data_IF_098168677293
#
_entry.id   IF_098168677293
#
_cell.length_a   1.000
_cell.length_b   1.000
_cell.length_c   1.000
_cell.angle_alpha   90.00
_cell.angle_beta   90.00
_cell.angle_gamma   90.00
#
_symmetry.space_group_name_H-M   'P 1'
#
loop_
_entity.id
_entity.type
_entity.pdbx_description
1 polymer ?
#
# COMPACT_ATOMS: atom_id res chain seq x y z
N UNK A 1 -1.95 23.45 -64.70
CA UNK A 1 -2.31 22.99 -63.37
C UNK A 1 -1.70 21.60 -63.30
N UNK A 2 -0.39 21.52 -62.85
CA UNK A 2 0.10 19.82 -62.75
C UNK A 2 1.35 20.09 -61.47
N UNK A 3 0.71 21.08 -60.72
CA UNK A 3 2.26 21.39 -59.39
C UNK A 3 1.67 21.09 -58.30
N UNK A 4 -0.26 20.74 -58.05
CA UNK A 4 -0.67 21.07 -56.82
C UNK A 4 -0.89 19.39 -56.18
N UNK A 5 -0.57 18.50 -57.41
CA UNK A 5 -0.72 16.82 -56.78
C UNK A 5 0.41 16.43 -55.88
N UNK A 6 1.49 17.01 -56.23
CA UNK A 6 2.61 16.38 -55.31
C UNK A 6 3.30 16.75 -54.00
N UNK A 7 2.55 18.01 -53.57
CA UNK A 7 2.69 18.62 -51.96
C UNK A 7 1.62 17.83 -51.11
N UNK A 8 0.51 16.93 -51.13
CA UNK A 8 -1.06 16.52 -51.00
C UNK A 8 0.30 14.97 -50.74
N UNK A 9 0.67 14.27 -51.22
CA UNK A 9 1.54 12.92 -50.70
C UNK A 9 2.49 12.98 -49.82
N UNK A 10 2.80 14.11 -50.29
CA UNK A 10 4.13 14.08 -48.48
C UNK A 10 3.54 14.51 -47.36
N UNK A 11 2.35 15.43 -46.68
CA UNK A 11 1.70 15.49 -45.93
C UNK A 11 0.76 14.05 -45.25
N UNK A 12 0.25 13.56 -45.79
CA UNK A 12 -0.65 12.19 -45.83
C UNK A 12 0.34 10.81 -45.09
N UNK A 13 1.92 10.81 -45.62
CA UNK A 13 2.64 10.03 -45.19
C UNK A 13 3.54 9.99 -43.66
N UNK A 14 3.40 11.24 -43.44
CA UNK A 14 4.02 11.88 -41.83
C UNK A 14 3.00 11.57 -40.67
N UNK A 15 1.65 11.99 -41.10
CA UNK A 15 0.97 11.86 -40.13
C UNK A 15 0.16 10.00 -39.37
N UNK A 16 0.81 9.43 -40.40
CA UNK A 16 0.60 7.48 -39.88
C UNK A 16 1.51 6.82 -39.75
N UNK A 17 2.96 7.67 -39.08
CA UNK A 17 4.12 6.88 -38.72
C UNK A 17 4.33 7.71 -37.40
N UNK A 18 3.62 8.62 -37.11
CA UNK A 18 3.47 9.42 -35.49
C UNK A 18 2.02 8.51 -34.47
N UNK A 19 1.53 8.41 -34.93
CA UNK A 19 -0.02 7.58 -34.05
C UNK A 19 0.71 5.86 -33.62
N UNK A 20 1.40 5.33 -34.23
CA UNK A 20 1.70 4.35 -33.81
C UNK A 20 2.52 3.38 -32.29
N UNK A 21 3.27 4.34 -31.78
CA UNK A 21 4.51 4.04 -30.80
C UNK A 21 4.25 4.45 -29.48
N UNK A 22 2.29 4.96 -29.15
CA UNK A 22 2.35 5.13 -27.47
C UNK A 22 0.78 4.23 -27.46
N UNK A 23 1.17 2.99 -27.19
CA UNK A 23 0.24 1.74 -26.41
C UNK A 23 1.51 0.90 -26.18
N UNK A 24 2.17 2.01 -25.13
CA UNK A 24 2.61 1.73 -23.76
C UNK A 24 1.38 2.14 -22.86
N UNK A 25 0.37 1.47 -23.14
CA UNK A 25 -0.47 1.45 -22.32
C UNK A 25 -1.15 0.29 -21.84
N UNK A 26 -1.13 0.01 -20.51
CA UNK A 26 -1.34 -1.34 -19.78
C UNK A 26 -1.01 -3.15 -20.05
N UNK A 27 -0.11 -3.46 -19.53
CA UNK A 27 0.28 -4.59 -19.36
C UNK A 27 1.16 -4.47 -17.99
N UNK A 28 0.60 -3.42 -16.93
CA UNK A 28 1.37 -3.98 -15.66
C UNK A 28 -0.21 -3.95 -14.47
N UNK A 29 -0.39 -5.30 -14.51
CA UNK A 29 -1.23 -5.26 -13.05
C UNK A 29 -1.07 -7.09 -13.05
N UNK A 30 -0.09 -7.23 -12.48
CA UNK A 30 0.60 -7.21 -11.06
C UNK A 30 -0.24 -8.42 -10.59
N UNK A 31 0.19 -9.45 -9.73
CA UNK A 31 -0.07 -10.63 -9.46
C UNK A 31 -1.55 -10.43 -8.50
N UNK A 32 -2.27 -10.76 -8.13
CA UNK A 32 -2.83 -11.04 -6.92
C UNK A 32 -1.88 -11.23 -6.16
N UNK A 33 -1.71 -10.49 -5.21
CA UNK A 33 -0.39 -10.25 -4.00
C UNK A 33 -1.99 -10.35 -3.05
N UNK A 34 -2.02 -12.09 -2.64
CA UNK A 34 -2.90 -11.88 -1.26
C UNK A 34 -1.82 -10.91 -0.21
N UNK A 35 -1.98 -10.24 -0.25
CA UNK A 35 -2.15 -8.89 1.02
C UNK A 35 -2.09 -9.81 1.99
N UNK A 36 -1.48 -10.97 2.95
CA UNK A 36 -1.48 -11.54 4.30
C UNK A 36 -1.75 -10.61 4.86
N UNK A 37 -2.71 -10.97 6.06
CA UNK A 37 -2.86 -10.01 6.91
C UNK A 37 -1.92 -9.23 7.49
N UNK A 38 -1.22 -7.94 7.64
CA UNK A 38 -0.24 -7.37 8.12
C UNK A 38 0.27 -8.13 9.33
N UNK A 39 1.69 -8.28 9.39
CA UNK A 39 2.71 -8.51 10.49
C UNK A 39 2.32 -7.77 11.69
N UNK A 40 1.97 -8.42 13.17
CA UNK A 40 2.67 -7.29 14.42
C UNK A 40 3.85 -6.78 14.30
N UNK A 41 4.55 -6.82 13.45
CA UNK A 41 5.60 -5.92 13.44
C UNK A 41 5.31 -5.04 12.52
N UNK A 42 4.31 -4.89 11.36
CA UNK A 42 3.74 -3.91 10.58
C UNK A 42 3.11 -3.13 11.07
N UNK A 43 2.16 -3.61 11.62
CA UNK A 43 1.08 -3.04 12.52
C UNK A 43 1.62 -1.91 13.54
N UNK A 44 3.02 -2.63 14.35
CA UNK A 44 3.72 -1.90 15.36
C UNK A 44 4.19 -1.03 14.56
N UNK A 45 4.65 -0.66 13.80
CA UNK A 45 5.72 0.31 13.05
C UNK A 45 4.35 1.27 12.44
N UNK A 46 3.27 0.79 12.44
CA UNK A 46 2.25 1.98 11.48
C UNK A 46 1.72 2.78 12.50
N UNK A 47 1.67 1.57 13.86
CA UNK A 47 0.91 2.35 14.95
C UNK A 47 2.04 3.67 15.69
N UNK A 48 3.41 3.24 15.72
CA UNK A 48 4.63 3.81 16.49
C UNK A 48 5.34 5.49 15.83
N UNK A 49 4.69 6.28 16.04
CA UNK A 49 4.65 7.33 14.75
C UNK A 49 5.90 7.81 15.23
N UNK A 50 6.10 8.39 16.82
CA UNK A 50 6.98 9.12 17.39
C UNK A 50 8.57 8.05 16.77
N UNK A 51 8.28 6.65 17.09
CA UNK A 51 9.06 5.86 16.87
C UNK A 51 10.15 5.53 17.90
N UNK A 52 9.65 5.42 18.96
CA UNK A 52 10.45 4.85 20.52
C UNK A 52 10.61 4.01 20.67
N UNK A 53 10.02 2.86 19.52
CA UNK A 53 9.61 1.53 20.09
C UNK A 53 8.70 0.71 20.53
N UNK A 54 7.89 1.63 21.30
CA UNK A 54 6.82 1.35 22.11
C UNK A 54 5.52 2.23 21.56
N UNK A 55 4.09 1.51 22.23
CA UNK A 55 3.06 2.10 21.82
C UNK A 55 2.62 2.34 23.09
N UNK A 56 2.36 4.40 23.02
CA UNK A 56 1.52 4.61 23.74
C UNK A 56 -0.41 4.47 23.59
N UNK A 57 -1.02 4.67 24.45
CA UNK A 57 -2.42 4.69 24.69
C UNK A 57 -3.06 5.55 23.24
N UNK A 58 -2.42 6.88 23.49
CA UNK A 58 -2.85 7.75 22.39
C UNK A 58 -2.69 7.08 20.95
N UNK A 59 -1.81 6.11 20.70
CA UNK A 59 -0.92 6.06 19.62
C UNK A 59 -2.00 4.57 18.80
N UNK A 60 -2.49 3.84 19.78
CA UNK A 60 -3.60 2.77 19.59
C UNK A 60 -4.52 2.70 19.52
N UNK A 61 -5.59 1.79 18.14
CA UNK A 61 -6.44 2.70 18.10
C UNK A 61 -7.14 0.91 18.03
N UNK A 62 -8.58 0.88 18.09
CA UNK A 62 -9.15 -0.19 17.90
C UNK A 62 -9.05 -1.44 18.77
N UNK A 63 -9.74 -2.77 18.62
CA UNK A 63 -9.38 -4.13 19.89
C UNK A 63 -7.93 -3.70 20.71
N UNK A 64 -6.73 -3.33 19.86
CA UNK A 64 -5.43 -3.46 20.66
C UNK A 64 -5.33 -2.37 21.83
N UNK A 65 -6.43 -1.14 21.57
CA UNK A 65 -6.82 0.36 22.58
C UNK A 65 -7.67 -0.50 23.59
N UNK A 66 -8.79 -1.30 23.49
CA UNK A 66 -9.61 -1.67 24.93
C UNK A 66 -8.99 -2.90 25.06
N UNK A 67 -8.18 -3.59 24.84
CA UNK A 67 -7.32 -4.75 25.64
C UNK A 67 -5.41 -4.02 25.90
N UNK A 68 -5.42 -2.54 26.38
CA UNK A 68 -4.70 -2.28 26.50
C UNK A 68 -3.94 -2.55 27.54
N UNK A 69 -4.82 -2.08 28.75
CA UNK A 69 -3.82 -3.05 30.47
C UNK A 69 -4.07 -4.25 30.49
N UNK A 70 -4.49 -5.66 29.48
CA UNK A 70 -3.84 -6.60 29.59
C UNK A 70 -2.86 -7.18 28.30
N UNK A 71 -2.71 -5.84 27.85
CA UNK A 71 -0.88 -6.33 26.66
C UNK A 71 -0.26 -5.39 27.57
N UNK A 72 -0.21 -4.06 27.99
CA UNK A 72 0.41 -3.71 29.39
C UNK A 72 0.74 -4.30 30.56
N UNK A 73 1.44 -5.22 30.49
CA UNK A 73 1.92 -6.11 31.67
C UNK A 73 2.81 -5.85 32.77
N UNK A 74 3.82 -4.68 32.66
CA UNK A 74 4.66 -4.18 33.53
C UNK A 74 3.94 -2.76 33.84
N UNK A 75 2.78 -2.39 33.58
CA UNK A 75 1.45 -1.21 34.04
C UNK A 75 2.56 0.40 33.53
N UNK A 76 2.94 0.38 32.35
CA UNK A 76 4.32 1.74 32.39
C UNK A 76 3.44 2.34 31.53
N UNK A 77 2.42 2.38 31.11
CA UNK A 77 1.29 3.07 30.91
C UNK A 77 2.16 3.10 28.88
N UNK A 78 2.63 2.25 28.53
CA UNK A 78 3.20 1.91 27.12
C UNK A 78 3.22 0.66 26.45
N UNK A 79 2.76 0.18 25.14
CA UNK A 79 3.08 -1.50 25.26
C UNK A 79 4.30 -1.57 24.05
N UNK A 80 5.07 -2.42 24.67
CA UNK A 80 6.53 -2.84 24.19
C UNK A 80 6.02 -3.67 22.84
N UNK A 81 6.89 -3.79 22.51
CA UNK A 81 7.47 -4.82 21.21
C UNK A 81 6.95 -6.35 21.54
N UNK A 82 7.30 -6.39 22.72
CA UNK A 82 7.50 -8.09 23.18
C UNK A 82 6.02 -8.71 23.86
N UNK A 83 5.65 -6.93 24.47
CA UNK A 83 4.29 -7.21 25.04
C UNK A 83 3.12 -7.01 23.83
N UNK A 84 3.51 -6.93 22.71
CA UNK A 84 2.54 -6.44 21.79
C UNK A 84 2.30 -8.18 21.04
N UNK A 85 3.91 -9.10 20.91
CA UNK A 85 3.88 -10.00 20.74
C UNK A 85 3.20 -10.76 20.71
N UNK A 86 3.32 -10.74 22.56
CA UNK A 86 2.25 -11.96 23.13
C UNK A 86 0.79 -11.53 23.42
N UNK A 87 0.79 -10.21 22.89
CA UNK A 87 -1.36 -9.96 22.58
C UNK A 87 -1.62 -10.71 21.89
N UNK A 88 -2.39 -11.45 22.32
CA UNK A 88 -3.61 -12.16 21.21
C UNK A 88 -4.42 -11.66 20.06
N UNK A 89 -3.72 -12.09 19.12
CA UNK A 89 -3.73 -11.39 17.67
C UNK A 89 -5.41 -11.37 17.45
N UNK A 90 -5.59 -10.40 16.63
CA UNK A 90 -7.16 -10.20 16.55
C UNK A 90 -7.39 -11.30 15.53
N UNK A 91 -8.06 -12.65 15.59
CA UNK A 91 -8.57 -13.24 14.80
C UNK A 91 -9.10 -12.74 13.91
N UNK A 92 -7.72 -12.77 12.31
CA UNK A 92 -8.85 -12.16 11.64
C UNK A 92 -9.04 -13.19 10.77
N UNK A 93 -10.76 -12.52 10.89
CA UNK A 93 -12.04 -13.35 10.08
C UNK A 93 -11.33 -13.77 8.96
N UNK A 94 -11.38 -15.00 8.93
CA UNK A 94 -11.15 -15.81 7.51
C UNK A 94 -12.30 -15.51 6.90
N UNK A 95 -12.21 -14.70 5.47
CA UNK A 95 -13.64 -14.81 4.72
C UNK A 95 -13.15 -16.08 4.17
N UNK A 96 -13.94 -17.06 4.87
CA UNK A 96 -14.31 -18.28 4.50
C UNK A 96 -14.98 -18.15 2.40
#
# INVERSE_FOLDING_TARGET
MKKMIVKSAVLTAMVTLFFSANLSAQQSQGGKGQKEPPSVDEIFKEMDKDEDGKLSKEELKGPIKDDFDKIDTDEDGYISKEELEKAPKPKGRKRE
#
